data_IF_396851800932
#
_entry.id   IF_396851800932
#
_cell.length_a   1.000
_cell.length_b   1.000
_cell.length_c   1.000
_cell.angle_alpha   90.00
_cell.angle_beta   90.00
_cell.angle_gamma   90.00
#
_symmetry.space_group_name_H-M   'P 1'
#
loop_
_entity.id
_entity.type
_entity.pdbx_description
1 polymer ?
#
# COMPACT_ATOMS: atom_id res chain seq x y z
N UNK A 1 50.57 22.57 5.58
CA UNK A 1 50.81 21.43 4.78
C UNK A 1 49.46 20.73 5.30
N UNK A 2 48.17 20.44 4.20
CA UNK A 2 47.50 19.43 4.33
C UNK A 2 46.91 19.06 5.61
N UNK A 3 45.02 19.61 5.70
CA UNK A 3 43.91 19.02 6.18
C UNK A 3 44.12 17.36 6.13
N UNK A 4 43.66 17.22 7.51
CA UNK A 4 43.50 15.62 7.39
C UNK A 4 41.89 15.45 8.07
N UNK A 5 41.32 14.07 7.12
CA UNK A 5 39.81 13.36 7.50
C UNK A 5 38.65 14.47 7.11
N UNK A 6 38.33 14.07 6.20
CA UNK A 6 36.62 14.63 5.61
C UNK A 6 36.10 13.83 4.53
N UNK A 7 36.46 12.75 4.11
CA UNK A 7 36.10 12.33 3.17
C UNK A 7 35.21 10.46 3.65
N UNK A 8 34.45 10.35 4.49
CA UNK A 8 34.31 9.19 4.75
C UNK A 8 32.59 9.04 5.35
N UNK A 9 31.78 9.96 4.82
CA UNK A 9 30.22 9.43 5.07
C UNK A 9 29.22 9.53 4.22
N UNK A 10 29.95 10.10 2.76
CA UNK A 10 28.98 10.45 1.60
C UNK A 10 28.77 9.22 0.37
N UNK A 11 29.00 7.69 0.89
CA UNK A 11 28.87 7.34 -0.59
C UNK A 11 28.29 5.95 -0.07
N UNK A 12 26.89 6.12 0.47
CA UNK A 12 25.69 5.20 0.76
C UNK A 12 25.25 5.11 -0.41
N UNK A 13 24.93 4.18 -1.29
CA UNK A 13 24.84 3.92 -2.28
C UNK A 13 23.22 4.55 -2.71
N UNK A 14 22.99 5.29 -4.10
CA UNK A 14 21.77 6.11 -4.05
C UNK A 14 21.23 5.09 -4.88
N UNK A 15 20.70 3.36 -5.10
CA UNK A 15 19.74 2.33 -5.24
C UNK A 15 19.09 2.45 -4.55
N UNK A 16 19.18 2.45 -3.02
CA UNK A 16 18.23 2.13 -1.93
C UNK A 16 16.96 2.99 -2.08
N UNK A 17 16.79 4.22 -2.79
CA UNK A 17 16.05 5.06 -2.65
C UNK A 17 14.50 4.56 -3.77
N UNK A 18 14.83 3.56 -5.08
CA UNK A 18 14.33 3.11 -6.06
C UNK A 18 13.24 2.15 -5.60
N UNK A 19 14.16 0.92 -4.97
CA UNK A 19 13.43 -0.15 -4.64
C UNK A 19 12.54 0.11 -3.22
N UNK A 20 12.27 0.88 -2.85
CA UNK A 20 11.15 1.77 -1.80
C UNK A 20 9.82 2.23 -2.46
N UNK A 21 10.04 2.70 -3.34
CA UNK A 21 8.94 3.74 -4.23
C UNK A 21 8.25 2.21 -4.85
N UNK A 22 9.03 1.32 -5.52
CA UNK A 22 8.23 0.23 -6.07
C UNK A 22 7.66 -0.77 -4.92
N UNK A 23 7.92 -0.93 -4.16
CA UNK A 23 7.01 -1.50 -3.18
C UNK A 23 5.54 -1.53 -3.45
N UNK A 24 4.96 -0.44 -3.44
CA UNK A 24 3.50 0.06 -2.66
C UNK A 24 3.18 -0.36 -4.37
N UNK A 25 3.23 -0.24 -5.50
CA UNK A 25 2.63 0.05 -6.82
C UNK A 25 2.45 -2.09 -7.25
N UNK A 26 3.54 -2.27 -7.18
CA UNK A 26 3.93 -3.94 -7.01
C UNK A 26 2.64 -4.54 -6.06
N UNK A 27 2.61 -4.24 -4.66
CA UNK A 27 1.95 -4.69 -3.97
C UNK A 27 -0.04 -4.71 -4.03
N UNK A 28 -0.55 -3.65 -5.03
CA UNK A 28 -1.63 -3.68 -5.30
C UNK A 28 -2.05 -4.41 -6.50
N UNK A 29 -0.76 -4.42 -7.51
CA UNK A 29 -1.58 -5.38 -8.41
C UNK A 29 -0.80 -7.09 -7.90
N UNK A 30 -0.20 -7.49 -7.21
CA UNK A 30 -0.16 -8.30 -6.76
C UNK A 30 -1.60 -8.80 -5.71
N UNK A 31 -1.76 -8.34 -4.90
CA UNK A 31 -3.50 -8.17 -4.33
C UNK A 31 -4.83 -8.40 -4.84
N UNK A 32 -4.70 -7.67 -5.90
CA UNK A 32 -5.16 -7.90 -6.59
C UNK A 32 -6.13 -8.83 -7.87
N UNK A 33 -4.57 -9.11 -8.00
CA UNK A 33 -4.44 -10.82 -8.73
C UNK A 33 -4.57 -11.71 -8.16
N UNK A 34 -4.26 -11.75 -6.95
CA UNK A 34 -4.28 -12.87 -6.07
C UNK A 34 -5.72 -12.93 -5.44
N UNK A 35 -6.60 -11.95 -5.12
CA UNK A 35 -7.82 -11.87 -4.60
C UNK A 35 -8.53 -12.80 -5.86
N UNK A 36 -8.38 -12.08 -7.19
CA UNK A 36 -9.05 -12.46 -8.54
C UNK A 36 -8.90 -14.47 -8.48
N UNK A 37 -7.47 -14.60 -8.04
CA UNK A 37 -7.51 -15.75 -9.09
C UNK A 37 -7.32 -16.92 -8.26
N UNK A 38 -7.32 -16.51 -7.11
CA UNK A 38 -7.53 -17.52 -5.87
C UNK A 38 -8.42 -17.57 -4.69
N UNK A 39 -9.15 -16.21 -4.18
CA UNK A 39 -9.28 -16.14 -3.52
C UNK A 39 -10.90 -15.81 -4.29
N UNK A 40 -11.30 -16.25 -5.39
CA UNK A 40 -12.91 -15.69 -5.75
C UNK A 40 -13.68 -14.57 -5.71
N UNK A 41 -12.70 -13.40 -5.44
CA UNK A 41 -12.83 -11.81 -5.31
C UNK A 41 -13.53 -11.25 -6.43
N UNK A 42 -14.71 -11.09 -7.19
CA UNK A 42 -15.32 -10.40 -8.04
C UNK A 42 -14.57 -9.23 -8.48
N UNK A 43 -13.52 -8.79 -8.92
CA UNK A 43 -12.46 -7.85 -9.48
C UNK A 43 -13.23 -7.18 -10.13
N UNK A 44 -14.27 -6.12 -10.28
CA UNK A 44 -14.44 -4.72 -11.33
C UNK A 44 -13.21 -3.93 -11.92
N UNK A 45 -13.23 -4.36 -13.74
CA UNK A 45 -12.50 -3.70 -14.26
C UNK A 45 -11.92 -2.19 -13.28
N UNK A 46 -12.82 -1.55 -13.35
CA UNK A 46 -12.52 -0.09 -12.86
C UNK A 46 -11.16 -0.18 -11.05
N UNK A 47 -11.13 -1.67 -10.92
CA UNK A 47 -10.19 -1.36 -9.65
C UNK A 47 -9.22 -2.35 -10.01
N UNK A 48 -9.02 -2.68 -11.40
CA UNK A 48 -7.92 -2.94 -12.05
C UNK A 48 -6.77 -1.92 -12.51
N UNK A 49 -7.73 -1.04 -13.07
CA UNK A 49 -7.25 0.35 -13.88
C UNK A 49 -6.92 0.53 -12.59
N UNK A 50 -7.45 1.15 -11.33
CA UNK A 50 -7.07 2.07 -10.37
C UNK A 50 -5.74 1.45 -9.90
N UNK A 51 -5.61 -0.08 -9.85
CA UNK A 51 -4.73 -0.33 -9.03
C UNK A 51 -2.91 -0.39 -10.48
N UNK A 52 -3.51 -0.23 -11.83
CA UNK A 52 -2.76 -0.37 -12.88
C UNK A 52 -2.07 1.63 -13.03
N UNK A 53 -2.80 2.18 -12.72
CA UNK A 53 -2.63 3.98 -12.60
C UNK A 53 -1.76 4.18 -11.37
N UNK A 54 -2.30 3.62 -10.20
CA UNK A 54 -0.85 3.87 -8.56
C UNK A 54 0.23 3.28 -8.73
N UNK A 55 0.11 2.16 -9.91
CA UNK A 55 1.55 1.19 -10.06
C UNK A 55 2.14 1.84 -11.05
N UNK A 56 1.61 2.50 -11.97
CA UNK A 56 2.82 3.40 -12.97
C UNK A 56 2.71 4.89 -12.46
N UNK A 57 1.60 5.13 -11.58
CA UNK A 57 2.73 6.56 -11.05
C UNK A 57 3.51 6.43 -10.21
N UNK A 58 3.78 4.91 -8.97
CA UNK A 58 5.00 5.01 -8.38
C UNK A 58 5.63 4.61 -9.15
N UNK A 59 6.17 3.86 -10.23
CA UNK A 59 6.81 3.44 -11.60
C UNK A 59 7.75 5.12 -11.64
N UNK A 60 6.36 6.08 -12.11
CA UNK A 60 6.90 7.22 -12.55
C UNK A 60 7.81 7.68 -11.85
N UNK A 61 7.48 8.13 -10.33
CA UNK A 61 7.90 8.69 -9.33
C UNK A 61 9.47 7.85 -9.02
N UNK A 62 9.90 6.71 -9.53
CA UNK A 62 11.02 5.75 -9.12
C UNK A 62 11.33 6.38 -10.36
N UNK A 63 11.26 6.80 -11.82
CA UNK A 63 12.33 7.10 -12.84
C UNK A 63 13.03 8.29 -12.70
N UNK A 64 12.62 9.08 -11.78
CA UNK A 64 13.62 10.22 -10.78
C UNK A 64 14.85 10.06 -9.91
N UNK A 65 14.74 8.68 -9.86
CA UNK A 65 16.30 8.60 -9.09
C UNK A 65 17.41 8.71 -10.52
N UNK A 66 18.49 9.29 -9.62
CA UNK A 66 19.55 9.57 -10.96
C UNK A 66 20.46 8.23 -11.22
N UNK A 67 20.39 7.15 -10.96
CA UNK A 67 20.79 5.69 -11.26
C UNK A 67 20.19 5.26 -12.57
N UNK A 68 20.82 4.70 -13.29
CA UNK A 68 20.15 4.48 -14.43
C UNK A 68 19.24 2.94 -14.55
N UNK A 69 18.96 2.86 -15.95
CA UNK A 69 18.46 1.11 -15.55
C UNK A 69 18.99 -0.18 -15.82
N UNK A 70 18.77 -0.72 -14.44
CA UNK A 70 19.90 -2.12 -14.10
C UNK A 70 19.09 -3.15 -13.26
N UNK A 71 19.39 -4.29 -13.38
CA UNK A 71 18.97 -5.46 -12.95
C UNK A 71 19.45 -5.01 -11.78
N UNK A 72 18.59 -5.58 -10.41
CA UNK A 72 19.02 -5.33 -8.85
C UNK A 72 18.36 -6.44 -8.32
N UNK A 73 19.03 -7.15 -7.41
CA UNK A 73 19.17 -8.37 -6.70
C UNK A 73 17.92 -7.92 -4.98
N UNK A 74 17.75 -6.63 -5.00
CA UNK A 74 17.31 -5.94 -3.90
C UNK A 74 15.47 -5.92 -4.83
N UNK A 75 15.74 -5.37 -6.31
CA UNK A 75 14.32 -5.14 -6.49
C UNK A 75 13.76 -6.46 -6.49
N UNK A 76 14.44 -7.91 -7.09
CA UNK A 76 13.76 -8.77 -6.53
C UNK A 76 12.97 -8.95 -5.68
N UNK A 77 14.13 -8.85 -4.57
CA UNK A 77 13.76 -9.25 -3.18
C UNK A 77 12.43 -8.18 -2.44
N UNK A 78 12.28 -7.21 -3.18
CA UNK A 78 11.54 -6.38 -2.98
C UNK A 78 9.79 -6.88 -3.41
N UNK A 79 10.05 -7.07 -4.88
CA UNK A 79 8.99 -7.71 -5.48
C UNK A 79 8.55 -9.11 -5.04
N UNK A 80 9.42 -10.02 -4.24
CA UNK A 80 9.18 -10.97 -3.15
C UNK A 80 8.50 -11.07 -2.21
N UNK A 81 9.06 -9.46 -1.20
CA UNK A 81 8.57 -9.14 0.11
C UNK A 81 7.22 -8.69 -0.53
N UNK A 82 6.42 -7.64 -1.36
CA UNK A 82 5.52 -7.22 -1.55
C UNK A 82 4.23 -8.64 -1.87
N UNK A 83 4.76 -9.59 -2.94
CA UNK A 83 3.93 -10.43 -3.00
C UNK A 83 3.69 -11.35 -1.71
N UNK A 84 4.16 -12.16 -0.57
CA UNK A 84 4.38 -12.06 0.53
C UNK A 84 3.02 -11.65 1.20
N UNK A 85 3.23 -10.01 1.31
CA UNK A 85 2.36 -8.73 1.65
C UNK A 85 1.05 -8.80 0.72
N UNK A 86 0.90 -9.00 -0.16
CA UNK A 86 -0.17 -9.46 -0.87
C UNK A 86 -1.03 -10.87 -0.54
N UNK A 87 0.23 -11.70 -0.37
CA UNK A 87 -0.49 -13.07 0.32
C UNK A 87 -1.35 -13.09 1.57
N UNK A 88 -0.19 -12.22 2.34
CA UNK A 88 -0.60 -12.37 3.83
C UNK A 88 -1.93 -11.67 3.82
N UNK A 89 -2.60 -10.42 3.05
CA UNK A 89 -3.61 -9.57 3.21
C UNK A 89 -4.80 -10.35 2.28
N UNK A 90 -5.04 -11.08 1.55
CA UNK A 90 -6.02 -11.85 1.57
C UNK A 90 -6.05 -13.12 1.95
N UNK A 91 -5.40 -13.72 3.20
CA UNK A 91 -5.48 -14.28 3.82
C UNK A 91 -5.96 -14.03 5.27
N UNK A 92 -5.58 -12.70 5.37
CA UNK A 92 -6.06 -11.84 6.08
C UNK A 92 -7.63 -11.44 5.83
N UNK A 93 -7.99 -11.47 4.90
CA UNK A 93 -9.32 -11.21 4.61
C UNK A 93 -10.28 -12.79 4.67
N UNK A 94 -10.00 -14.07 4.95
CA UNK A 94 -10.24 -15.12 5.08
C UNK A 94 -10.81 -15.16 6.58
N UNK A 95 -9.56 -14.84 7.05
CA UNK A 95 -10.01 -14.89 8.89
C UNK A 95 -10.27 -13.25 10.04
N UNK A 96 -10.79 -12.35 8.36
CA UNK A 96 -11.16 -11.07 8.98
C UNK A 96 -12.46 -10.74 9.58
N UNK A 97 -13.39 -11.93 10.10
CA UNK A 97 -14.68 -12.59 10.68
C UNK A 97 -13.99 -12.15 12.12
N UNK A 98 -12.84 -12.74 12.55
CA UNK A 98 -12.44 -12.80 13.96
C UNK A 98 -12.00 -11.30 14.39
N UNK A 99 -11.90 -11.46 15.92
CA UNK A 99 -11.53 -9.93 16.76
C UNK A 99 -10.58 -9.39 15.86
N UNK A 100 -10.15 -8.14 15.26
CA UNK A 100 -9.11 -7.48 14.85
C UNK A 100 -8.45 -7.23 15.60
N UNK A 101 -8.26 -7.28 16.85
CA UNK A 101 -6.87 -6.89 17.81
C UNK A 101 -6.67 -7.98 17.96
N UNK A 102 -7.39 -9.53 17.96
CA UNK A 102 -6.41 -10.23 18.10
C UNK A 102 -5.74 -10.60 16.74
N UNK A 103 -5.82 -10.59 15.72
CA UNK A 103 -5.23 -10.96 14.38
C UNK A 103 -4.27 -9.64 14.03
N UNK A 104 -4.58 -8.50 14.73
CA UNK A 104 -3.05 -7.78 14.21
C UNK A 104 -1.68 -7.65 15.66
N UNK A 105 -2.45 -8.53 16.63
CA UNK A 105 -1.54 -8.31 17.88
C UNK A 105 -0.88 -9.59 17.27
N UNK A 106 -1.26 -10.54 16.66
CA UNK A 106 -0.40 -12.14 16.20
C UNK A 106 0.53 -11.43 15.63
N UNK A 107 -0.30 -10.44 14.23
CA UNK A 107 0.95 -10.23 13.24
C UNK A 107 1.99 -9.38 13.64
N UNK A 108 1.47 -8.55 14.38
CA UNK A 108 2.59 -7.66 15.11
C UNK A 108 3.25 -8.57 16.01
N UNK A 109 3.51 -9.46 16.84
CA UNK A 109 4.38 -10.59 17.46
C UNK A 109 5.44 -11.14 16.74
N UNK A 110 4.72 -11.35 15.71
CA UNK A 110 5.47 -12.29 14.33
C UNK A 110 6.85 -11.22 13.61
N UNK A 111 5.92 -10.29 13.19
CA UNK A 111 6.79 -9.14 12.84
C UNK A 111 7.90 -8.84 13.63
N UNK A 112 7.38 -8.50 14.56
CA UNK A 112 8.69 -8.00 15.94
C UNK A 112 9.64 -8.48 16.11
N UNK A 113 9.40 -10.29 16.28
CA UNK A 113 9.51 -11.14 16.90
C UNK A 113 11.11 -11.14 15.49
N UNK A 114 10.67 -11.58 14.24
CA UNK A 114 11.75 -11.78 13.13
C UNK A 114 12.43 -10.71 13.13
N UNK A 115 11.67 -9.22 12.91
CA UNK A 115 12.81 -7.82 13.09
C UNK A 115 13.70 -7.83 14.32
N UNK A 116 13.77 -8.10 15.43
CA UNK A 116 14.40 -8.09 16.87
C UNK A 116 15.49 -9.36 16.25
N UNK A 117 15.31 -10.37 16.05
CA UNK A 117 15.93 -11.47 16.03
C UNK A 117 17.22 -11.39 14.73
N UNK A 118 16.54 -10.84 13.61
CA UNK A 118 17.12 -10.95 12.61
C UNK A 118 18.33 -9.01 13.15
N UNK A 119 17.90 -7.95 13.61
CA UNK A 119 18.93 -7.17 14.42
C UNK A 119 20.02 -7.77 15.05
N UNK A 120 19.29 -8.73 16.17
CA UNK A 120 20.37 -9.48 16.64
C UNK A 120 21.70 -10.21 16.12
N UNK A 121 21.13 -10.63 15.28
CA UNK A 121 21.96 -11.74 14.35
C UNK A 121 23.19 -10.63 13.50
N UNK A 122 22.70 -9.55 13.30
CA UNK A 122 23.42 -8.27 12.33
C UNK A 122 24.29 -7.30 13.47
N UNK A 123 24.12 -8.03 14.81
CA UNK A 123 25.37 -7.57 15.73
C UNK A 123 24.86 -6.00 16.19
N UNK A 124 23.76 -5.45 16.00
CA UNK A 124 22.97 -4.42 16.32
C UNK A 124 22.84 -3.96 17.80
N UNK A 125 23.82 -2.95 18.06
CA UNK A 125 23.59 -2.55 19.13
C UNK A 125 22.03 -2.19 20.37
N UNK A 126 21.86 -2.21 21.39
CA UNK A 126 20.30 -1.73 21.89
C UNK A 126 20.33 -0.61 21.94
N UNK A 127 19.18 -0.09 21.57
CA UNK A 127 18.93 1.62 21.63
C UNK A 127 18.49 1.97 22.82
N UNK A 128 19.03 3.16 22.72
CA UNK A 128 19.49 4.08 24.44
C UNK A 128 17.43 4.38 24.29
N UNK A 129 17.04 4.21 25.48
CA UNK A 129 15.68 3.78 26.48
C UNK A 129 14.52 4.75 25.90
N UNK A 130 15.03 5.73 25.64
CA UNK A 130 13.85 6.91 25.79
C UNK A 130 13.69 7.08 23.97
N UNK A 131 14.63 6.36 23.39
CA UNK A 131 14.44 6.12 21.89
C UNK A 131 13.54 5.01 21.55
N UNK A 132 13.72 3.90 22.58
CA UNK A 132 12.76 2.67 22.10
C UNK A 132 12.03 3.12 22.86
N UNK A 133 11.39 3.91 23.63
CA UNK A 133 10.39 4.01 24.35
C UNK A 133 9.09 4.76 23.18
N UNK A 134 10.42 6.36 22.47
CA UNK A 134 9.65 6.52 22.01
C UNK A 134 8.71 5.88 20.09
N UNK A 135 10.04 4.63 19.90
CA UNK A 135 9.82 4.07 18.96
C UNK A 135 8.62 2.95 19.30
N UNK A 136 8.77 2.92 19.94
CA UNK A 136 7.21 1.54 20.07
C UNK A 136 5.85 2.40 20.67
N UNK A 137 5.98 3.62 21.26
CA UNK A 137 4.27 4.22 21.10
C UNK A 137 4.19 4.50 19.56
N UNK A 138 5.63 5.08 18.85
CA UNK A 138 5.02 5.96 17.22
C UNK A 138 4.69 4.92 16.47
N UNK A 139 5.07 3.14 17.15
CA UNK A 139 5.06 2.10 16.48
C UNK A 139 3.38 1.04 16.39
N UNK A 140 3.24 1.45 17.83
CA UNK A 140 1.76 0.96 18.93
C UNK A 140 0.61 1.63 18.23
N UNK A 141 0.70 3.36 17.55
CA UNK A 141 -0.21 4.58 17.57
C UNK A 141 -0.02 4.26 15.80
N UNK A 142 0.73 4.19 15.09
CA UNK A 142 1.02 4.64 12.97
C UNK A 142 0.76 3.20 12.98
N UNK A 143 1.43 2.12 13.60
CA UNK A 143 1.26 0.97 13.02
C UNK A 143 0.06 -0.07 13.77
N UNK A 144 0.18 -0.13 15.08
CA UNK A 144 -0.67 -1.20 15.55
C UNK A 144 -2.55 -0.87 15.28
N UNK A 145 -2.60 0.38 15.34
CA UNK A 145 -3.78 1.07 15.53
C UNK A 145 -4.61 1.35 13.75
N UNK A 146 -3.59 1.49 12.76
CA UNK A 146 -3.58 1.51 11.65
C UNK A 146 -3.84 0.00 10.98
N UNK A 147 -3.38 -0.87 11.37
CA UNK A 147 -3.54 -2.42 10.78
C UNK A 147 -4.98 -2.60 11.82
N UNK A 148 -5.10 -2.74 12.82
CA UNK A 148 -6.72 -2.55 13.07
C UNK A 148 -7.57 -2.14 12.26
N UNK A 149 -7.62 -1.03 11.76
CA UNK A 149 -8.48 -0.68 10.79
C UNK A 149 -8.33 -0.62 9.19
N UNK A 150 -7.25 -1.56 9.45
CA UNK A 150 -7.14 -2.36 7.79
C UNK A 150 -7.68 -3.57 8.12
N UNK A 151 -7.31 -4.61 9.23
CA UNK A 151 -8.32 -5.49 9.11
C UNK A 151 -10.11 -5.03 9.13
N UNK A 152 -10.42 -3.95 9.83
CA UNK A 152 -11.56 -4.14 9.56
C UNK A 152 -12.52 -3.53 8.21
N UNK A 153 -11.32 -2.84 7.54
CA UNK A 153 -11.94 -2.67 6.32
C UNK A 153 -11.98 -3.55 5.43
N UNK A 154 -10.99 -4.62 5.27
CA UNK A 154 -10.82 -5.63 4.79
C UNK A 154 -12.50 -6.40 5.31
N UNK A 155 -12.53 -6.37 6.01
CA UNK A 155 -14.06 -7.27 6.87
C UNK A 155 -15.33 -6.44 5.65
N UNK A 156 -14.98 -5.31 5.87
CA UNK A 156 -16.15 -4.99 4.72
C UNK A 156 -15.92 -4.45 3.35
N UNK A 157 -15.15 -4.56 2.98
CA UNK A 157 -14.94 -3.49 1.49
C UNK A 157 -14.02 -4.67 0.49
N UNK A 158 -13.55 -6.32 1.35
CA UNK A 158 -12.88 -7.29 0.71
C UNK A 158 -11.32 -6.64 0.05
N UNK A 159 -10.55 -7.68 0.06
CA UNK A 159 -9.25 -7.38 0.08
C UNK A 159 -8.63 -6.66 -1.01
N UNK A 160 -9.24 -6.58 -2.15
CA UNK A 160 -9.01 -5.63 -3.52
C UNK A 160 -9.41 -4.43 -3.77
N UNK A 161 -10.48 -3.91 -2.88
CA UNK A 161 -10.80 -2.91 -2.25
C UNK A 161 -10.25 -2.17 -1.49
N UNK A 162 -9.72 -2.81 -0.20
CA UNK A 162 -8.91 -2.21 0.45
C UNK A 162 -7.67 -2.16 0.28
N UNK A 163 -6.76 -2.89 -0.28
CA UNK A 163 -5.66 -2.38 -0.67
C UNK A 163 -5.65 -1.57 -2.05
N UNK A 164 -6.55 -1.15 -3.16
CA UNK A 164 -6.54 -0.09 -3.86
C UNK A 164 -6.24 1.14 -3.49
N UNK A 165 -7.41 1.30 -2.18
CA UNK A 165 -7.52 2.47 -1.27
C UNK A 165 -6.50 2.75 -0.24
N UNK A 166 -6.01 1.51 0.33
CA UNK A 166 -4.36 1.85 1.01
C UNK A 166 -3.30 2.32 0.31
N UNK A 167 -3.29 1.51 -0.95
CA UNK A 167 -2.14 2.17 -1.59
C UNK A 167 -2.00 4.08 -2.84
N UNK A 168 -3.34 4.52 -2.03
CA UNK A 168 -2.66 6.34 -1.79
C UNK A 168 -2.53 6.52 -0.43
N UNK A 169 -2.17 5.87 0.13
CA UNK A 169 -1.34 6.38 1.86
C UNK A 169 0.10 7.50 1.27
N UNK A 170 1.17 6.84 0.26
CA UNK A 170 2.09 7.42 -0.04
C UNK A 170 1.79 8.66 -0.60
N UNK A 171 0.72 9.01 -1.19
CA UNK A 171 -0.32 10.82 -1.51
C UNK A 171 -0.52 11.49 -0.47
N UNK A 172 -1.06 10.96 0.49
CA UNK A 172 -1.16 11.91 1.85
C UNK A 172 0.44 11.78 2.34
N UNK A 173 1.07 10.93 2.78
CA UNK A 173 2.25 10.90 2.83
C UNK A 173 3.28 12.63 2.01
N UNK A 174 3.21 12.38 0.83
CA UNK A 174 3.49 13.76 0.11
C UNK A 174 2.63 15.16 -0.02
N UNK A 175 1.64 14.67 0.40
CA UNK A 175 1.14 16.27 0.59
C UNK A 175 1.15 16.43 2.20
N UNK A 176 1.67 15.90 2.69
CA UNK A 176 2.19 16.45 5.07
C UNK A 176 3.01 16.57 4.49
N UNK A 177 3.67 15.99 3.69
CA UNK A 177 5.46 16.82 3.50
C UNK A 177 5.68 18.04 3.04
N UNK A 178 4.68 18.05 1.82
CA UNK A 178 4.70 19.06 1.15
C UNK A 178 4.62 20.76 2.39
N UNK A 179 3.87 20.39 2.91
CA UNK A 179 2.65 21.35 3.94
C UNK A 179 3.82 21.20 4.92
N UNK A 180 4.49 20.57 5.68
CA UNK A 180 5.43 20.44 7.19
C UNK A 180 6.62 21.11 7.04
N UNK A 181 7.53 20.35 5.39
CA UNK A 181 8.40 20.40 5.87
C UNK A 181 8.93 21.55 4.37
N UNK A 182 8.08 22.31 3.92
CA UNK A 182 8.12 22.78 2.66
C UNK A 182 9.07 22.66 1.84
N UNK A 183 9.53 21.19 1.57
CA UNK A 183 10.63 20.66 0.39
C UNK A 183 9.86 20.37 -0.90
N UNK A 184 10.64 20.99 -1.91
CA UNK A 184 10.08 21.63 -3.09
C UNK A 184 9.33 21.19 -3.65
N UNK A 185 8.38 21.63 -4.75
CA UNK A 185 7.19 21.18 -5.45
C UNK A 185 8.72 20.53 -6.49
N UNK A 186 8.41 19.11 -6.56
CA UNK A 186 8.96 18.33 -7.68
C UNK A 186 7.92 18.19 -8.92
N UNK A 187 8.95 18.42 -9.74
CA UNK A 187 7.56 18.83 -11.05
C UNK A 187 7.25 17.43 -11.02
N UNK A 188 7.31 16.45 -11.02
CA UNK A 188 6.99 14.96 -11.48
C UNK A 188 5.86 14.68 -9.89
N UNK A 189 5.96 15.22 -8.95
CA UNK A 189 4.96 15.28 -8.30
C UNK A 189 3.53 15.54 -8.24
N UNK A 190 3.35 16.55 -8.83
CA UNK A 190 1.74 17.22 -9.74
C UNK A 190 1.46 15.91 -10.52
N UNK A 191 1.85 15.51 -11.85
CA UNK A 191 1.35 14.83 -12.85
C UNK A 191 1.19 13.27 -11.42
N UNK A 192 1.78 12.77 -10.93
CA UNK A 192 1.95 11.37 -9.79
C UNK A 192 0.56 11.39 -9.69
N UNK A 193 0.11 12.62 -8.44
CA UNK A 193 -0.77 13.20 -7.63
C UNK A 193 -2.35 13.24 -8.22
N UNK A 194 -1.99 13.65 -9.67
CA UNK A 194 -3.50 13.98 -10.76
C UNK A 194 -3.76 11.93 -10.83
N UNK A 195 -2.78 11.38 -11.31
CA UNK A 195 -2.51 9.87 -12.00
C UNK A 195 -3.34 9.26 -10.19
N UNK A 196 -3.10 9.41 -9.10
CA UNK A 196 -3.61 8.57 -7.89
C UNK A 196 -4.91 9.11 -7.46
N UNK A 197 -5.44 10.73 -7.78
CA UNK A 197 -6.77 11.16 -7.60
C UNK A 197 -7.10 10.79 -8.57
N UNK A 198 -7.33 10.31 -10.33
CA UNK A 198 -7.74 9.97 -11.04
C UNK A 198 -8.32 8.34 -10.35
N UNK A 199 -7.14 7.31 -10.12
CA UNK A 199 -6.96 6.25 -9.77
C UNK A 199 -7.78 5.69 -8.28
N UNK A 200 -8.36 6.82 -7.42
CA UNK A 200 -8.98 6.81 -6.53
C UNK A 200 -10.29 7.23 -6.71
N UNK A 201 -10.61 7.92 -7.64
CA UNK A 201 -11.81 8.37 -8.06
C UNK A 201 -12.67 7.28 -9.03
N UNK A 202 -11.68 6.79 -9.74
CA UNK A 202 -12.08 5.36 -10.17
C UNK A 202 -12.27 4.33 -9.46
N UNK A 203 -12.20 4.05 -8.39
CA UNK A 203 -12.19 3.18 -7.29
C UNK A 203 -13.66 3.10 -6.61
N UNK A 204 -13.65 4.80 -5.82
CA UNK A 204 -14.76 4.95 -5.31
C UNK A 204 -15.85 5.28 -5.79
N UNK A 205 -16.12 5.57 -7.66
CA UNK A 205 -16.86 5.47 -8.35
C UNK A 205 -17.39 4.06 -8.42
N UNK A 206 -16.48 2.97 -8.38
CA UNK A 206 -16.92 1.29 -8.46
C UNK A 206 -17.82 1.32 -7.15
N UNK A 207 -17.39 1.77 -6.04
CA UNK A 207 -18.13 1.20 -5.07
C UNK A 207 -19.42 2.11 -4.59
N UNK A 208 -19.81 3.47 -4.81
CA UNK A 208 -21.08 4.33 -4.82
C UNK A 208 -22.20 3.00 -6.37
N UNK A 209 -21.50 2.94 -7.05
CA UNK A 209 -22.53 2.01 -8.18
C UNK A 209 -22.98 0.94 -7.38
N UNK A 210 -22.38 0.03 -6.63
CA UNK A 210 -22.69 -1.25 -6.34
C UNK A 210 -23.36 -1.18 -4.89
N UNK A 211 -23.52 -0.24 -3.85
CA UNK A 211 -24.55 0.49 -3.12
C UNK A 211 -26.30 0.81 -3.35
N UNK A 212 -25.47 1.54 -4.89
CA UNK A 212 -27.08 1.53 -5.15
C UNK A 212 -28.39 0.50 -5.92
N UNK A 213 -29.35 -0.05 -5.57
CA UNK A 213 -30.36 -1.06 -5.67
C UNK A 213 -30.34 -0.59 -7.29
N UNK A 214 -30.19 -2.11 -8.40
CA UNK A 214 -30.11 -2.47 -9.43
C UNK A 214 -31.53 -1.37 -9.64
N UNK A 215 -31.65 -0.28 -10.70
CA UNK A 215 -32.40 0.27 -11.22
C UNK A 215 -33.39 -1.35 -11.89
N UNK A 216 -34.62 -1.06 -11.26
CA UNK A 216 -35.46 -1.96 -11.52
C UNK A 216 -35.67 -2.43 -13.21
N UNK A 217 -35.19 -3.61 -13.51
CA UNK A 217 -35.26 -4.09 -15.11
C UNK A 217 -36.33 -3.84 -15.64
N UNK A 218 -35.83 -3.05 -16.90
CA UNK A 218 -36.66 -2.43 -17.97
C UNK A 218 -38.25 -4.10 -18.35
N UNK A 219 -37.89 -4.91 -18.13
CA UNK A 219 -38.80 -6.08 -18.11
C UNK A 219 -39.68 -6.09 -17.13
N UNK A 220 -39.61 -5.49 -16.01
CA UNK A 220 -40.78 -5.23 -15.05
C UNK A 220 -41.62 -4.31 -15.78
N UNK A 221 -41.21 -3.02 -15.92
CA UNK A 221 -42.15 -2.06 -16.32
C UNK A 221 -43.15 -2.43 -17.92
N UNK A 222 -42.62 -2.86 -18.79
CA UNK A 222 -43.21 -3.74 -20.01
C UNK A 222 -44.07 -4.89 -19.54
N UNK A 223 -43.80 -5.85 -18.28
CA UNK A 223 -45.28 -6.16 -17.17
C UNK A 223 -46.63 -5.79 -16.96
N UNK A 224 -46.26 -4.52 -16.52
CA UNK A 224 -47.36 -3.53 -15.96
C UNK A 224 -48.37 -2.86 -17.01
N UNK A 225 -47.88 -3.08 -18.23
CA UNK A 225 -47.90 -1.95 -19.49
C UNK A 225 -48.69 -3.22 -20.79
N UNK A 226 -49.25 -4.35 -20.13
CA UNK A 226 -49.81 -4.95 -21.04
C UNK A 226 -51.36 -4.83 -20.54
N UNK A 227 -52.09 -4.42 -21.36
CA UNK A 227 -53.46 -4.05 -21.38
C UNK A 227 -54.77 -5.96 -21.53
N UNK A 228 -55.08 -6.55 -20.33
CA UNK A 228 -55.66 -7.55 -19.75
C UNK A 228 -56.74 -7.80 -21.31
N UNK A 229 -56.55 -8.08 -22.22
CA UNK A 229 -57.20 -8.42 -23.63
C UNK A 229 -58.07 -9.28 -23.07
#
# INVERSE_FOLDING_TARGET
MRASDGHGLATRHPQHIRDRVLDLGLEAMFTIGLASAFFGESVGRRVVIGGVVTTGASLLLATHSSNGWGFSWGAIAVAAATFCWATDNNLTAKISMRDPITIAWFKQAVSATVSVSLALTLGKAWPHWPYLLAALGLGAVSYGVSLVFFILAIRGLGSARTGAIFGTAPFYGVVLSAILFSEGRSWVLIPSGIGVALGLWLLLGEMWRRRLPAPPAASAQARISSPLS
#
